data_IF_255307178682
#
_entry.id   IF_255307178682
#
_cell.length_a   1.000
_cell.length_b   1.000
_cell.length_c   1.000
_cell.angle_alpha   90.00
_cell.angle_beta   90.00
_cell.angle_gamma   90.00
#
_symmetry.space_group_name_H-M   'P 1'
#
loop_
_entity.id
_entity.type
_entity.pdbx_description
1 polymer ?
#
# COMPACT_ATOMS: atom_id res chain seq x y z
N UNK A 1 -10.22 -15.53 -18.36
CA UNK A 1 -11.42 -14.19 -17.86
C UNK A 1 -10.33 -13.51 -17.47
N UNK A 2 -10.84 -12.31 -17.60
CA UNK A 2 -10.13 -10.98 -17.42
C UNK A 2 -10.43 -10.82 -16.21
N UNK A 3 -9.28 -10.68 -15.13
CA UNK A 3 -8.90 -10.34 -13.68
C UNK A 3 -9.45 -8.62 -13.44
N UNK A 4 -9.11 -8.37 -14.77
CA UNK A 4 -9.45 -6.49 -14.47
C UNK A 4 -10.82 -6.16 -14.11
N UNK A 5 -11.86 -7.10 -13.91
CA UNK A 5 -13.43 -7.16 -13.94
C UNK A 5 -13.68 -6.61 -12.37
N UNK A 6 -12.73 -7.75 -11.51
CA UNK A 6 -12.71 -7.65 -9.68
C UNK A 6 -12.68 -6.49 -9.11
N UNK A 7 -11.68 -5.63 -9.71
CA UNK A 7 -10.89 -4.73 -8.58
C UNK A 7 -11.54 -3.00 -9.04
N UNK A 8 -12.77 -3.00 -9.20
CA UNK A 8 -13.08 -1.73 -9.62
C UNK A 8 -13.46 -1.28 -8.12
N UNK A 9 -13.49 0.14 -8.06
CA UNK A 9 -13.13 0.93 -6.83
C UNK A 9 -14.49 0.69 -5.75
N UNK A 10 -15.87 0.39 -7.06
CA UNK A 10 -16.82 0.39 -6.44
C UNK A 10 -17.25 -1.27 -5.79
N UNK A 11 -16.86 -1.94 -6.52
CA UNK A 11 -16.71 -3.73 -6.53
C UNK A 11 -15.75 -3.64 -4.98
N UNK A 12 -14.60 -2.95 -4.42
CA UNK A 12 -14.13 -3.18 -3.64
C UNK A 12 -14.55 -2.33 -2.17
N UNK A 13 -15.91 -1.43 -2.63
CA UNK A 13 -15.86 -0.51 -1.18
C UNK A 13 -17.30 -1.24 -0.87
N UNK A 14 -17.83 -2.50 -2.07
CA UNK A 14 -19.05 -2.77 -1.69
C UNK A 14 -18.16 -4.51 -1.16
N UNK A 15 -17.14 -4.77 -1.34
CA UNK A 15 -16.36 -5.84 -0.65
C UNK A 15 -16.32 -5.76 0.92
N UNK A 16 -16.15 -4.52 1.23
CA UNK A 16 -15.41 -4.39 2.91
C UNK A 16 -16.86 -4.59 3.27
N UNK A 17 -18.61 -4.78 3.27
CA UNK A 17 -19.30 -4.93 3.28
C UNK A 17 -19.69 -6.33 3.88
N UNK A 18 -18.94 -7.18 3.64
CA UNK A 18 -19.26 -8.94 2.89
C UNK A 18 -19.16 -9.34 4.30
N UNK A 19 -19.80 -10.18 4.93
CA UNK A 19 -19.28 -11.12 5.98
C UNK A 19 -17.91 -11.54 6.30
N UNK A 20 -17.52 -12.31 4.77
CA UNK A 20 -16.02 -12.69 4.51
C UNK A 20 -15.16 -11.77 4.89
N UNK A 21 -15.08 -10.67 4.22
CA UNK A 21 -13.99 -9.57 4.26
C UNK A 21 -14.60 -8.85 5.70
N UNK A 22 -15.31 -8.94 6.64
CA UNK A 22 -15.15 -8.22 8.46
C UNK A 22 -14.70 -9.32 8.60
N UNK A 23 -14.98 -10.83 8.74
CA UNK A 23 -14.34 -11.54 9.65
C UNK A 23 -12.39 -11.81 9.38
N UNK A 24 -12.14 -11.61 8.04
CA UNK A 24 -10.85 -11.29 7.81
C UNK A 24 -10.17 -9.82 8.32
N UNK A 25 -10.99 -8.99 8.44
CA UNK A 25 -10.35 -7.50 9.20
C UNK A 25 -10.14 -7.86 10.34
N UNK A 26 -11.53 -8.73 11.37
CA UNK A 26 -11.30 -8.74 12.80
C UNK A 26 -10.33 -9.71 12.98
N UNK A 27 -9.85 -10.72 12.22
CA UNK A 27 -8.61 -11.43 12.38
C UNK A 27 -7.35 -10.75 12.28
N UNK A 28 -7.52 -10.03 11.11
CA UNK A 28 -6.27 -9.04 10.88
C UNK A 28 -6.11 -8.00 12.69
N UNK A 29 -7.26 -7.39 12.83
CA UNK A 29 -6.63 -6.51 14.22
C UNK A 29 -6.17 -7.22 15.42
N UNK A 30 -6.36 -8.56 15.52
CA UNK A 30 -5.54 -9.00 16.71
C UNK A 30 -3.85 -8.97 16.32
N UNK A 31 -4.03 -8.77 15.20
CA UNK A 31 -1.92 -8.56 14.83
C UNK A 31 -1.90 -7.11 14.44
N UNK A 32 -2.95 -5.94 14.68
CA UNK A 32 -2.83 -4.50 14.71
C UNK A 32 -3.01 -4.02 13.52
N UNK A 33 -3.32 -5.26 12.30
CA UNK A 33 -3.38 -4.80 10.74
C UNK A 33 -4.38 -4.74 10.46
N UNK A 34 -4.67 -3.90 9.01
CA UNK A 34 -6.15 -3.63 8.56
C UNK A 34 -5.80 -3.66 6.85
N UNK A 35 -7.06 -3.59 6.75
CA UNK A 35 -7.24 -3.77 5.18
C UNK A 35 -7.20 -2.28 4.88
N UNK A 36 -6.49 -1.45 3.16
CA UNK A 36 -6.48 -0.76 2.56
C UNK A 36 -7.53 -0.80 1.28
N UNK A 37 -7.54 0.29 0.79
CA UNK A 37 -7.63 0.18 -0.60
C UNK A 37 -6.52 0.83 -1.70
N UNK A 38 -5.72 -0.16 -2.25
CA UNK A 38 -4.73 0.37 -3.02
C UNK A 38 -5.47 0.72 -4.59
N UNK A 39 -4.97 2.25 -4.95
CA UNK A 39 -5.19 3.08 -5.58
C UNK A 39 -4.71 3.85 -6.08
N UNK A 40 -4.67 5.06 -7.52
CA UNK A 40 -4.47 5.65 -8.06
C UNK A 40 -5.82 6.40 -8.64
N UNK A 41 -5.24 8.23 -8.81
CA UNK A 41 -5.87 8.80 -9.13
C UNK A 41 -5.74 9.43 -10.15
N UNK A 42 -7.21 9.23 -11.61
CA UNK A 42 -6.69 9.63 -12.41
C UNK A 42 -7.50 11.29 -12.91
N UNK A 43 -6.94 11.81 -13.67
CA UNK A 43 -7.32 13.09 -14.16
C UNK A 43 -8.61 13.27 -13.84
N UNK A 44 -9.76 12.71 -13.89
CA UNK A 44 -10.93 12.95 -14.21
C UNK A 44 -11.33 13.13 -12.23
N UNK A 45 -10.62 12.12 -11.37
CA UNK A 45 -10.51 12.31 -9.80
C UNK A 45 -11.08 10.99 -9.77
N UNK A 46 -11.28 9.84 -10.94
CA UNK A 46 -11.71 8.54 -10.59
C UNK A 46 -10.57 7.51 -10.07
N UNK A 47 -11.06 6.75 -9.27
CA UNK A 47 -10.07 5.94 -8.70
C UNK A 47 -9.45 4.60 -9.81
N UNK A 48 -8.58 4.09 -9.89
CA UNK A 48 -8.00 3.07 -10.52
C UNK A 48 -7.07 2.22 -9.86
N UNK A 49 -7.38 1.02 -10.38
CA UNK A 49 -6.37 -0.09 -9.53
C UNK A 49 -4.72 0.47 -9.23
N UNK A 50 -4.43 0.20 -8.22
CA UNK A 50 -2.70 0.16 -8.09
C UNK A 50 -2.48 -0.88 -8.87
N UNK A 51 -1.50 -0.94 -9.78
CA UNK A 51 -1.05 -2.12 -11.11
C UNK A 51 0.12 -2.93 -9.55
N UNK A 52 0.41 -3.99 -9.72
CA UNK A 52 1.68 -4.99 -9.15
C UNK A 52 3.13 -4.78 -9.71
N UNK A 53 3.64 -3.50 -10.70
CA UNK A 53 4.50 -3.03 -11.21
C UNK A 53 4.86 -1.78 -10.22
N UNK A 54 3.54 -0.78 -9.38
CA UNK A 54 3.64 0.35 -8.74
C UNK A 54 3.98 -0.12 -6.86
N UNK A 55 4.97 0.57 -6.80
CA UNK A 55 4.46 0.99 -5.45
C UNK A 55 4.05 2.26 -4.64
N UNK A 56 3.72 2.58 -3.63
CA UNK A 56 3.70 3.78 -3.09
C UNK A 56 4.97 3.74 -1.79
N UNK A 57 5.37 5.24 -1.46
CA UNK A 57 6.02 5.50 -0.70
C UNK A 57 5.49 6.70 -0.30
N UNK A 58 6.13 6.57 1.17
CA UNK A 58 5.24 7.76 2.11
C UNK A 58 6.78 8.41 2.25
N UNK A 59 7.20 9.36 1.99
CA UNK A 59 8.47 9.88 1.86
C UNK A 59 8.23 11.52 2.92
N UNK A 60 9.28 12.11 3.70
CA UNK A 60 9.30 13.33 4.12
C UNK A 60 8.19 14.36 3.36
N UNK A 61 7.55 15.19 3.90
CA UNK A 61 6.80 16.42 3.27
C UNK A 61 7.68 17.93 3.39
N UNK A 62 6.85 18.85 2.87
CA UNK A 62 7.42 20.06 3.01
C UNK A 62 7.56 20.63 4.66
N UNK A 63 6.83 19.90 5.50
CA UNK A 63 6.34 20.51 6.86
C UNK A 63 6.91 19.11 7.80
N UNK A 64 7.41 19.64 9.06
CA UNK A 64 7.90 19.03 10.31
C UNK A 64 6.58 17.47 10.41
N UNK A 65 6.62 16.90 10.44
CA UNK A 65 5.96 15.27 10.87
C UNK A 65 4.70 14.99 9.41
N UNK A 66 4.92 15.98 8.34
CA UNK A 66 4.25 15.20 7.44
C UNK A 66 4.73 14.57 6.37
N UNK A 67 3.90 13.38 5.99
CA UNK A 67 3.88 12.63 4.92
C UNK A 67 3.70 12.70 3.40
N UNK A 68 4.34 12.96 2.27
CA UNK A 68 3.81 13.14 1.21
C UNK A 68 4.09 11.60 0.38
N UNK A 69 2.57 11.02 0.01
CA UNK A 69 2.62 10.05 -0.91
C UNK A 69 2.81 10.20 -2.11
N UNK A 70 4.18 8.96 -2.62
CA UNK A 70 4.60 8.89 -3.93
C UNK A 70 4.44 7.62 -4.49
N UNK A 71 4.39 7.37 -5.71
CA UNK A 71 3.84 6.25 -6.35
C UNK A 71 4.88 5.79 -7.26
N UNK A 72 5.96 4.75 -7.53
CA UNK A 72 7.30 4.90 -8.13
C UNK A 72 7.08 3.02 -8.98
N UNK A 73 7.85 2.80 -9.58
CA UNK A 73 7.97 1.19 -10.25
C UNK A 73 8.72 0.63 -9.10
N UNK A 74 8.30 -0.77 -8.88
CA UNK A 74 8.99 -1.79 -8.08
C UNK A 74 9.87 -1.66 -8.36
N UNK A 75 10.82 -2.42 -10.10
CA UNK A 75 11.75 -2.33 -10.43
C UNK A 75 13.17 -1.29 -9.98
N UNK A 76 12.59 -0.11 -9.67
CA UNK A 76 13.39 0.77 -9.44
C UNK A 76 13.56 1.12 -7.89
N UNK A 77 13.09 0.38 -7.13
CA UNK A 77 13.01 0.19 -5.77
C UNK A 77 15.08 -0.60 -5.80
N UNK A 78 15.81 -0.01 -5.48
CA UNK A 78 16.92 -0.32 -4.53
C UNK A 78 17.15 -0.86 -2.87
N UNK A 79 16.53 -2.07 -2.68
CA UNK A 79 16.37 -3.23 -1.10
C UNK A 79 17.80 -2.43 -0.20
N UNK A 80 19.06 -1.77 -0.80
CA UNK A 80 19.99 -1.25 -0.44
C UNK A 80 20.14 -0.04 -0.20
N UNK A 81 19.32 1.24 -1.18
CA UNK A 81 19.40 2.55 -0.73
C UNK A 81 18.11 2.72 -0.28
N UNK A 82 17.30 2.27 0.21
CA UNK A 82 16.02 2.27 0.63
C UNK A 82 16.03 1.88 2.43
N UNK A 83 16.57 2.93 2.91
CA UNK A 83 16.11 3.01 4.59
C UNK A 83 14.37 2.97 4.98
N UNK A 84 13.71 1.84 4.27
CA UNK A 84 12.36 2.00 4.39
C UNK A 84 11.65 0.16 4.79
N UNK A 85 10.88 0.83 5.76
CA UNK A 85 9.90 -0.57 6.40
C UNK A 85 8.59 -0.65 4.92
N UNK A 86 8.20 -1.49 4.94
CA UNK A 86 7.41 -2.20 4.38
C UNK A 86 5.83 -1.81 5.81
N UNK A 87 4.57 -1.04 4.80
CA UNK A 87 3.64 -1.18 6.09
C UNK A 87 2.71 -1.35 5.12
N UNK A 88 2.58 -1.90 3.94
CA UNK A 88 1.10 -2.34 3.52
C UNK A 88 1.98 -3.67 2.32
N UNK A 89 0.76 -4.60 2.46
CA UNK A 89 0.87 -5.47 1.62
C UNK A 89 -0.03 -5.80 0.59
N UNK A 90 0.44 -6.63 -0.33
CA UNK A 90 -0.96 -7.70 -1.33
C UNK A 90 -0.36 -8.56 -1.38
N UNK A 91 -1.37 -9.55 -2.13
CA UNK A 91 -1.32 -11.00 -2.12
C UNK A 91 -0.64 -10.91 -3.42
N UNK A 92 0.10 -11.14 -4.43
CA UNK A 92 0.15 -11.89 -5.46
C UNK A 92 0.28 -13.03 -6.12
N UNK A 93 -0.89 -13.19 -6.74
CA UNK A 93 -1.36 -14.41 -7.11
C UNK A 93 0.05 -15.27 -8.37
N UNK A 94 0.95 -14.78 -8.79
CA UNK A 94 1.72 -15.41 -9.90
C UNK A 94 3.12 -15.81 -8.97
N UNK A 95 2.86 -15.33 -7.98
CA UNK A 95 3.83 -15.35 -6.89
C UNK A 95 3.68 -16.40 -5.50
N UNK A 96 2.12 -16.79 -5.37
CA UNK A 96 1.63 -17.00 -4.28
C UNK A 96 1.81 -16.67 -3.24
N UNK A 97 2.21 -15.50 -3.05
CA UNK A 97 2.76 -14.27 -1.67
C UNK A 97 2.65 -13.46 -1.91
N UNK A 98 2.54 -12.35 -0.01
CA UNK A 98 2.59 -11.28 -0.22
C UNK A 98 3.84 -10.74 -0.28
N UNK A 99 3.01 -9.36 -1.27
CA UNK A 99 4.51 -8.69 -1.40
C UNK A 99 4.39 -7.27 -1.30
N UNK A 100 5.26 -5.99 -1.03
CA UNK A 100 5.25 -4.97 -0.44
C UNK A 100 4.42 -4.05 -1.37
N UNK A 101 3.15 -3.29 -0.80
CA UNK A 101 2.81 -2.50 -1.36
C UNK A 101 2.92 -1.44 -1.15
N UNK A 102 3.13 -0.74 0.11
CA UNK A 102 3.61 0.31 0.53
C UNK A 102 4.98 0.68 1.14
N UNK A 103 6.03 1.40 1.83
CA UNK A 103 6.79 1.69 2.05
C UNK A 103 7.10 2.98 2.61
N UNK A 104 7.35 2.71 3.62
CA UNK A 104 7.34 4.17 4.74
C UNK A 104 8.69 4.17 5.11
N UNK A 105 9.32 5.68 4.76
CA UNK A 105 10.98 5.93 5.08
C UNK A 105 11.13 6.09 6.61
N UNK A 106 12.30 5.67 7.04
CA UNK A 106 12.89 5.91 8.12
C UNK A 106 13.22 7.53 8.01
N UNK A 107 13.01 8.04 9.01
CA UNK A 107 13.65 8.84 9.63
C UNK A 107 14.06 8.75 10.36
N UNK A 108 15.86 8.30 10.09
CA UNK A 108 16.89 7.43 11.19
C UNK A 108 16.57 8.79 11.90
N UNK A 109 16.17 8.75 13.50
CA UNK A 109 16.89 10.00 13.97
C UNK A 109 18.40 9.41 14.88
N UNK A 110 18.92 9.90 13.60
CA UNK A 110 20.25 10.29 13.42
C UNK A 110 20.52 12.05 13.77
N UNK A 111 20.22 12.40 14.60
CA UNK A 111 20.87 13.57 15.59
C UNK A 111 21.23 12.95 16.61
N UNK A 112 22.78 13.43 17.21
CA UNK A 112 23.34 12.24 18.08
C UNK A 112 22.46 12.35 19.47
N UNK A 113 22.40 11.06 19.89
CA UNK A 113 22.09 10.75 21.23
C UNK A 113 22.96 10.47 22.10
N UNK A 114 23.41 11.87 22.85
CA UNK A 114 24.44 11.14 24.18
C UNK A 114 23.00 11.35 24.92
#
# INVERSE_FOLDING_TARGET
>A
MNQLTKFTPQAMREAIGTSEVKEAMKTLSKYGLAVWLPHIHAEDGSFLPLTDDIVQIEVEGDEPMTRKVTFVKRNTLDPEKLKRRAVAWIWNDSMEMAVVATSCEDLTPDGPHD
#
